data_IF_769377551828
#
_entry.id   IF_769377551828
#
_cell.length_a   1.000
_cell.length_b   1.000
_cell.length_c   1.000
_cell.angle_alpha   90.00
_cell.angle_beta   90.00
_cell.angle_gamma   90.00
#
_symmetry.space_group_name_H-M   'P 1'
#
loop_
_entity.id
_entity.type
_entity.pdbx_description
1 polymer ?
#
# COMPACT_ATOMS: atom_id res chain seq x y z
N UNK A 1 -6.91 5.34 19.59
CA UNK A 1 -5.21 4.98 18.78
C UNK A 1 -4.51 6.15 19.34
N UNK A 2 -4.91 7.70 19.02
CA UNK A 2 -4.10 8.53 19.58
C UNK A 2 -3.61 8.84 20.66
N UNK A 3 -4.32 7.92 21.34
CA UNK A 3 -3.72 8.42 22.85
C UNK A 3 -2.29 7.55 23.46
N UNK A 4 -2.48 6.64 23.16
CA UNK A 4 -1.49 5.21 23.16
C UNK A 4 0.00 6.15 22.55
N UNK A 5 -0.32 6.50 21.12
CA UNK A 5 1.09 7.56 20.49
C UNK A 5 1.45 8.63 21.24
N UNK A 6 0.72 9.41 22.00
CA UNK A 6 1.03 10.27 22.86
C UNK A 6 1.73 9.72 23.95
N UNK A 7 1.55 8.71 24.61
CA UNK A 7 1.86 8.12 25.60
C UNK A 7 3.50 7.43 25.30
N UNK A 8 3.79 6.76 24.21
CA UNK A 8 4.84 6.55 23.62
C UNK A 8 5.85 7.62 23.10
N UNK A 9 6.06 8.79 22.75
CA UNK A 9 6.56 10.38 22.74
C UNK A 9 6.79 10.74 23.76
N UNK A 10 5.92 10.53 24.84
CA UNK A 10 6.31 11.28 26.01
C UNK A 10 7.24 9.92 26.71
N UNK A 11 7.08 9.28 26.50
CA UNK A 11 8.11 7.70 27.11
C UNK A 11 9.70 7.97 26.54
N UNK A 12 9.68 8.43 25.00
CA UNK A 12 10.97 8.61 24.52
C UNK A 12 11.56 9.86 24.95
N UNK A 13 10.43 11.09 25.33
CA UNK A 13 11.09 12.38 25.73
C UNK A 13 11.52 12.07 27.32
N UNK A 14 10.82 11.17 27.83
CA UNK A 14 10.98 11.10 29.65
C UNK A 14 12.74 10.34 29.37
N UNK A 15 12.66 9.27 28.60
CA UNK A 15 14.11 8.99 28.50
C UNK A 15 15.15 9.56 27.79
N UNK A 16 14.97 10.71 26.90
CA UNK A 16 16.20 11.55 26.62
C UNK A 16 16.80 12.21 27.36
N UNK A 17 15.29 12.92 28.34
CA UNK A 17 16.00 13.84 29.93
C UNK A 17 16.15 12.72 31.25
N UNK A 18 15.98 11.68 31.32
CA UNK A 18 16.45 11.27 32.48
C UNK A 18 17.92 11.21 32.84
N UNK A 19 18.74 11.79 32.20
CA UNK A 19 20.34 12.31 32.26
C UNK A 19 20.06 13.71 32.73
N UNK A 20 19.55 14.57 31.76
CA UNK A 20 19.53 15.86 32.37
C UNK A 20 18.77 16.50 34.14
N UNK A 21 17.27 15.66 34.23
CA UNK A 21 16.86 15.77 35.38
C UNK A 21 17.69 15.02 36.33
N UNK A 22 18.72 14.12 36.04
CA UNK A 22 19.31 13.10 37.08
C UNK A 22 19.78 14.72 37.65
N UNK A 23 20.81 14.76 36.77
CA UNK A 23 21.66 16.22 36.79
C UNK A 23 21.12 17.05 38.15
N UNK A 24 20.15 17.82 37.37
CA UNK A 24 19.60 18.64 38.24
C UNK A 24 19.13 18.44 39.36
N UNK A 25 18.32 17.28 39.71
CA UNK A 25 18.39 16.37 40.88
C UNK A 25 19.76 16.42 42.15
N UNK A 26 20.34 15.71 41.22
CA UNK A 26 22.14 15.31 42.30
C UNK A 26 22.51 17.16 42.42
N UNK A 27 22.53 18.50 41.54
CA UNK A 27 22.60 19.38 42.15
C UNK A 27 21.84 20.05 43.34
N UNK A 28 20.48 19.68 43.06
CA UNK A 28 19.35 20.18 44.50
C UNK A 28 19.81 19.38 45.45
N UNK A 29 20.25 17.75 45.59
CA UNK A 29 20.52 17.08 47.01
C UNK A 29 21.74 18.14 47.11
N UNK A 30 22.75 18.29 46.37
CA UNK A 30 23.83 18.90 46.87
C UNK A 30 23.90 19.86 47.38
N UNK A 31 23.21 21.08 46.82
CA UNK A 31 22.32 22.18 47.65
C UNK A 31 22.02 22.00 49.14
N UNK A 32 21.29 20.70 49.20
CA UNK A 32 20.36 20.65 50.54
C UNK A 32 21.71 20.46 51.36
N UNK A 33 22.65 19.61 50.96
CA UNK A 33 23.57 19.12 52.07
C UNK A 33 24.73 20.15 52.44
N UNK A 34 25.28 20.75 51.52
CA UNK A 34 25.44 22.31 51.48
C UNK A 34 25.22 23.06 53.08
N UNK A 35 23.89 22.91 52.48
CA UNK A 35 22.88 23.85 53.25
C UNK A 35 22.86 23.52 54.97
N UNK A 36 22.95 22.38 54.88
CA UNK A 36 22.77 21.56 55.70
C UNK A 36 23.94 21.71 56.95
N UNK A 37 24.84 21.51 56.53
CA UNK A 37 26.77 21.81 56.98
C UNK A 37 26.39 23.54 57.99
N UNK A 38 26.43 24.30 56.24
CA UNK A 38 26.57 25.82 56.71
C UNK A 38 25.62 26.27 57.80
N UNK A 39 24.38 25.84 58.05
CA UNK A 39 23.25 26.88 58.55
C UNK A 39 22.61 25.28 59.45
N UNK A 40 23.72 25.29 60.23
CA UNK A 40 23.62 23.72 61.72
C UNK A 40 22.09 24.19 61.91
N UNK A 41 22.02 25.35 62.95
CA UNK A 41 21.04 25.71 63.73
C UNK A 41 19.43 25.85 63.23
N UNK A 42 19.34 25.49 61.38
CA UNK A 42 17.87 25.66 60.54
C UNK A 42 17.66 24.21 60.62
N UNK A 43 16.44 24.40 60.68
CA UNK A 43 15.51 22.75 60.67
C UNK A 43 15.38 22.45 59.09
N UNK A 44 15.12 21.38 58.81
CA UNK A 44 15.16 20.69 57.24
C UNK A 44 14.53 21.36 56.79
N UNK A 45 12.94 21.69 56.98
CA UNK A 45 12.16 22.61 56.41
C UNK A 45 12.34 23.45 55.44
N UNK A 46 13.39 24.39 56.77
CA UNK A 46 14.19 25.76 56.70
C UNK A 46 15.52 25.67 54.99
N UNK A 47 16.32 24.77 55.54
CA UNK A 47 17.10 24.15 54.72
C UNK A 47 16.30 24.14 53.11
N UNK A 48 15.37 23.10 53.36
CA UNK A 48 14.52 22.80 52.53
C UNK A 48 13.85 24.35 51.52
N UNK A 49 13.59 24.95 52.41
CA UNK A 49 13.03 26.29 51.36
C UNK A 49 14.75 27.05 51.09
N UNK A 50 15.13 27.02 51.43
CA UNK A 50 16.77 27.62 51.19
C UNK A 50 16.62 26.37 49.64
N UNK A 51 16.92 25.81 49.52
CA UNK A 51 17.52 24.25 48.73
C UNK A 51 16.99 24.99 47.14
N UNK A 52 15.43 25.50 47.47
CA UNK A 52 14.65 25.92 46.41
C UNK A 52 14.32 27.58 46.18
N UNK A 53 15.55 28.14 46.60
CA UNK A 53 15.30 29.38 47.03
C UNK A 53 13.84 30.37 47.16
N UNK A 54 13.32 29.30 48.09
CA UNK A 54 11.83 30.50 48.67
C UNK A 54 12.41 31.01 50.26
N UNK A 55 13.65 30.59 50.67
CA UNK A 55 14.06 31.70 51.93
C UNK A 55 15.27 31.61 51.59
N UNK A 56 15.95 33.01 51.99
CA UNK A 56 17.44 33.46 52.31
C UNK A 56 18.25 32.94 52.90
N UNK A 57 19.42 33.02 52.72
CA UNK A 57 20.65 32.65 53.52
C UNK A 57 21.72 34.21 53.16
N UNK A 58 22.23 34.13 54.30
CA UNK A 58 23.60 35.11 54.67
C UNK A 58 25.01 34.56 53.80
N UNK A 59 25.21 33.46 53.75
CA UNK A 59 26.21 32.46 53.48
C UNK A 59 26.34 33.30 51.90
N UNK A 60 27.55 33.25 51.59
CA UNK A 60 28.37 33.26 50.10
C UNK A 60 27.97 32.08 49.29
N UNK A 61 27.79 31.18 49.42
CA UNK A 61 27.13 30.23 48.66
C UNK A 61 26.17 30.43 48.50
N UNK A 62 25.04 30.69 49.23
CA UNK A 62 23.45 31.01 48.76
C UNK A 62 23.65 32.07 47.61
N UNK A 63 24.53 33.12 47.26
CA UNK A 63 24.46 33.67 46.40
C UNK A 63 25.12 33.58 45.36
N UNK A 64 25.50 32.21 45.04
CA UNK A 64 25.97 31.40 43.83
C UNK A 64 24.44 31.16 43.41
N UNK A 65 24.52 30.15 44.58
CA UNK A 65 23.02 28.83 44.18
C UNK A 65 21.93 29.70 43.89
N UNK A 66 21.46 30.83 44.62
CA UNK A 66 20.25 31.58 44.35
C UNK A 66 20.01 31.72 42.45
N UNK A 67 21.09 32.31 42.29
CA UNK A 67 21.32 32.90 40.36
C UNK A 67 21.33 31.19 39.78
N UNK A 68 22.33 30.40 40.36
CA UNK A 68 22.25 29.04 39.59
C UNK A 68 21.49 28.27 39.11
N UNK A 69 20.35 27.62 40.45
CA UNK A 69 19.46 27.17 40.78
C UNK A 69 18.04 27.19 40.07
N UNK A 70 17.81 28.15 39.91
CA UNK A 70 16.77 28.90 39.13
C UNK A 70 16.68 28.76 37.06
N UNK A 71 18.20 29.59 37.02
CA UNK A 71 18.71 29.46 35.99
C UNK A 71 18.38 27.89 35.35
N UNK A 72 19.24 27.03 36.03
CA UNK A 72 19.13 25.28 35.63
C UNK A 72 17.82 24.76 35.24
N UNK A 73 16.40 25.48 36.10
CA UNK A 73 15.59 24.73 36.24
C UNK A 73 14.98 24.99 34.76
N UNK A 74 14.84 26.43 34.64
CA UNK A 74 14.04 27.34 33.55
C UNK A 74 14.47 27.26 32.03
N UNK A 75 16.01 26.87 32.03
CA UNK A 75 16.64 25.99 31.16
C UNK A 75 16.06 24.48 31.07
N UNK A 76 16.23 23.92 31.94
CA UNK A 76 15.25 22.42 31.76
C UNK A 76 14.15 22.44 31.37
N UNK A 77 12.86 22.98 31.88
CA UNK A 77 11.80 23.39 31.40
C UNK A 77 11.69 24.21 30.03
N UNK A 78 12.09 24.82 29.60
CA UNK A 78 12.26 25.56 28.76
C UNK A 78 12.28 24.83 27.73
N UNK A 79 13.90 24.06 27.26
CA UNK A 79 14.15 22.97 27.05
C UNK A 79 13.06 21.77 26.78
N UNK A 80 12.33 21.09 28.14
CA UNK A 80 11.42 20.32 27.78
C UNK A 80 10.08 20.54 27.03
N UNK A 81 9.75 22.13 27.12
CA UNK A 81 8.70 22.61 26.23
C UNK A 81 8.76 22.65 24.91
N UNK A 82 9.82 23.25 24.52
CA UNK A 82 10.63 23.20 23.03
C UNK A 82 10.49 22.54 22.40
N UNK A 83 11.19 21.52 23.34
CA UNK A 83 11.06 20.42 22.33
C UNK A 83 9.75 19.32 22.28
N UNK A 84 9.10 19.40 23.37
CA UNK A 84 8.02 19.14 23.21
C UNK A 84 6.70 19.80 22.14
N UNK A 85 7.05 21.16 22.47
CA UNK A 85 5.88 21.61 21.09
C UNK A 85 6.99 21.58 19.26
N UNK A 86 8.24 21.21 19.37
CA UNK A 86 8.72 20.87 18.25
C UNK A 86 8.66 19.54 17.70
N UNK A 87 8.41 18.64 18.59
CA UNK A 87 7.54 17.08 18.19
C UNK A 87 6.31 17.23 17.69
N UNK A 88 5.37 17.96 18.35
CA UNK A 88 4.31 18.39 18.44
C UNK A 88 3.55 19.03 17.12
N UNK A 89 4.14 20.06 16.61
CA UNK A 89 3.89 20.55 15.69
C UNK A 89 4.76 20.77 14.69
N UNK A 90 5.83 19.83 14.55
CA UNK A 90 7.26 19.95 13.71
C UNK A 90 6.86 17.62 13.51
N UNK A 91 5.71 16.94 13.86
CA UNK A 91 5.55 16.39 12.97
C UNK A 91 5.37 16.12 11.45
N UNK A 92 5.76 15.96 10.99
CA UNK A 92 5.32 16.09 9.30
C UNK A 92 5.49 14.07 9.10
N UNK A 93 4.36 13.25 8.67
CA UNK A 93 4.06 12.22 8.58
C UNK A 93 4.61 11.82 7.39
N UNK A 94 4.77 12.37 6.47
CA UNK A 94 5.80 12.37 4.93
C UNK A 94 6.71 11.98 5.04
N UNK A 95 7.49 13.23 6.03
CA UNK A 95 8.80 13.29 6.01
C UNK A 95 9.48 11.93 7.25
N UNK A 96 8.56 11.93 8.39
CA UNK A 96 8.74 10.34 9.03
C UNK A 96 8.51 9.00 8.14
N UNK A 97 7.72 8.98 7.49
CA UNK A 97 7.40 8.21 6.07
C UNK A 97 9.19 7.75 5.56
N UNK A 98 9.00 8.58 4.69
CA UNK A 98 10.78 9.19 3.71
C UNK A 98 11.99 8.84 4.45
N UNK A 99 12.00 9.31 6.07
CA UNK A 99 13.06 8.93 6.77
C UNK A 99 13.11 7.50 7.17
N UNK A 100 11.83 6.57 7.66
CA UNK A 100 11.69 5.38 7.38
C UNK A 100 12.02 4.54 6.19
N UNK A 101 11.28 4.78 5.24
CA UNK A 101 11.99 4.36 3.67
C UNK A 101 13.61 3.76 3.15
N UNK A 102 14.45 5.52 4.06
CA UNK A 102 16.22 6.00 3.45
C UNK A 102 16.38 5.01 4.33
N UNK A 103 16.32 4.38 5.51
CA UNK A 103 17.22 3.35 6.08
C UNK A 103 16.86 2.07 5.97
N UNK A 104 16.11 1.74 5.19
CA UNK A 104 15.40 0.79 4.99
C UNK A 104 16.30 -0.30 3.77
N UNK A 105 17.16 -1.44 4.37
CA UNK A 105 18.20 -2.26 3.77
C UNK A 105 17.66 -3.88 3.83
N UNK A 106 17.99 -4.37 2.80
CA UNK A 106 17.53 -6.03 2.86
C UNK A 106 16.24 -6.08 2.34
N UNK A 107 15.46 -5.31 1.88
CA UNK A 107 14.35 -5.02 2.01
C UNK A 107 13.12 -5.02 0.52
N UNK A 108 12.12 -5.25 0.37
CA UNK A 108 11.56 -5.48 -0.62
C UNK A 108 10.92 -4.19 -0.88
N UNK A 109 11.36 -3.58 -2.24
CA UNK A 109 11.16 -1.92 -2.76
C UNK A 109 9.66 -2.23 -3.95
N UNK A 110 8.69 -1.35 -3.38
CA UNK A 110 7.05 -1.87 -4.36
C UNK A 110 7.05 -0.97 -4.83
N UNK A 111 7.04 -0.87 -6.09
CA UNK A 111 6.77 0.62 -7.09
C UNK A 111 5.30 0.66 -7.67
N UNK A 112 4.29 1.37 -7.54
CA UNK A 112 2.93 1.38 -7.56
C UNK A 112 1.82 0.72 -6.21
N UNK A 113 0.84 1.68 -5.77
CA UNK A 113 -0.32 0.66 -4.92
C UNK A 113 -1.35 0.87 -5.75
N UNK A 114 -1.42 -0.27 -6.76
CA UNK A 114 -2.88 -0.76 -7.17
C UNK A 114 -3.02 -2.21 -6.55
N UNK A 115 -3.84 -2.66 -6.86
CA UNK A 115 -4.33 -3.54 -5.74
C UNK A 115 -3.35 -5.00 -6.04
N UNK A 116 -2.73 -5.13 -6.87
CA UNK A 116 -1.95 -5.58 -6.64
C UNK A 116 -0.68 -5.30 -4.92
N UNK A 117 -0.03 -4.39 -5.57
CA UNK A 117 0.72 -3.37 -5.12
C UNK A 117 0.30 -3.79 -2.86
N UNK A 118 -0.94 -3.56 -2.80
CA UNK A 118 -1.12 -3.28 -2.25
C UNK A 118 -1.50 -4.44 -1.67
N UNK A 119 -1.57 -5.62 -2.07
CA UNK A 119 -1.96 -7.10 -1.07
C UNK A 119 -0.02 -7.72 -1.06
N UNK A 120 0.61 -7.16 -1.93
CA UNK A 120 2.04 -7.23 -1.41
C UNK A 120 2.39 -6.65 -0.27
N UNK A 121 2.07 -5.34 -0.15
CA UNK A 121 2.24 -4.46 1.26
C UNK A 121 1.73 -4.98 2.58
N UNK A 122 0.50 -5.34 2.44
CA UNK A 122 -0.30 -5.98 3.57
C UNK A 122 -0.17 -7.65 3.81
N UNK A 123 0.64 -7.79 2.76
CA UNK A 123 1.59 -9.30 3.11
C UNK A 123 2.81 -9.19 4.03
N UNK A 124 3.68 -8.00 3.63
CA UNK A 124 4.63 -7.83 4.14
C UNK A 124 4.74 -7.22 5.57
N UNK A 125 3.29 -6.23 5.74
CA UNK A 125 3.24 -5.78 7.31
C UNK A 125 2.71 -7.02 7.79
N UNK A 126 1.57 -7.70 7.23
CA UNK A 126 1.12 -8.78 8.30
C UNK A 126 2.21 -9.41 8.87
N UNK A 127 3.33 -10.08 7.94
CA UNK A 127 4.20 -10.63 8.14
C UNK A 127 5.87 -10.10 9.01
N UNK A 128 5.21 -8.54 9.07
CA UNK A 128 6.73 -7.49 9.77
C UNK A 128 8.14 -7.78 8.35
N UNK A 129 7.83 -8.17 7.04
CA UNK A 129 8.52 -7.95 6.20
C UNK A 129 9.09 -6.46 6.01
N UNK A 130 10.81 -6.53 5.57
CA UNK A 130 11.09 -4.92 5.90
C UNK A 130 10.73 -4.46 4.08
N UNK A 131 9.57 -3.49 3.90
CA UNK A 131 9.36 -2.91 2.77
C UNK A 131 9.67 -1.88 2.46
N UNK A 132 10.04 -0.71 1.47
CA UNK A 132 9.04 0.25 0.91
C UNK A 132 8.62 0.48 -0.21
N UNK A 133 7.48 1.51 -0.09
CA UNK A 133 6.49 1.34 -1.02
C UNK A 133 7.10 3.09 -1.65
N UNK A 134 6.62 2.95 -2.70
CA UNK A 134 6.83 4.08 -3.88
C UNK A 134 5.69 4.50 -4.56
N UNK A 135 4.77 5.34 -4.56
CA UNK A 135 3.44 5.65 -5.12
C UNK A 135 3.51 7.40 -5.40
N UNK A 136 3.12 7.56 -6.56
CA UNK A 136 2.71 9.17 -6.85
C UNK A 136 1.54 9.78 -6.33
N UNK A 137 0.47 8.85 -6.58
CA UNK A 137 -0.70 9.95 -5.74
C UNK A 137 -0.58 9.54 -4.12
N UNK A 138 -0.38 10.69 -3.54
CA UNK A 138 -0.56 10.92 -2.21
C UNK A 138 -1.74 10.20 -1.39
N UNK A 139 -2.65 10.32 -1.91
CA UNK A 139 -4.11 10.05 -1.33
C UNK A 139 -4.23 8.48 -1.41
N UNK A 140 -3.68 7.76 -2.38
CA UNK A 140 -3.57 6.04 -2.31
C UNK A 140 -2.97 5.91 -0.88
N UNK A 141 -1.81 6.27 -0.50
CA UNK A 141 -0.87 5.86 0.87
C UNK A 141 -1.30 6.75 1.83
N UNK A 142 -2.03 7.67 2.10
CA UNK A 142 -2.43 8.78 3.12
C UNK A 142 -2.67 7.86 4.64
N UNK A 143 -3.28 6.72 4.38
CA UNK A 143 -2.94 5.70 5.64
C UNK A 143 -2.35 5.27 6.15
N UNK A 144 -1.40 4.84 5.01
CA UNK A 144 -0.02 4.50 5.57
C UNK A 144 1.00 5.01 6.39
N UNK A 145 0.95 6.62 5.41
CA UNK A 145 1.61 7.44 5.73
C UNK A 145 1.50 7.84 7.25
N UNK A 146 0.18 7.83 7.72
CA UNK A 146 -0.27 8.38 8.75
C UNK A 146 -0.13 7.04 10.13
N UNK A 147 -0.01 5.93 9.02
CA UNK A 147 0.52 4.50 10.04
C UNK A 147 2.17 4.59 10.10
N UNK A 148 3.02 5.65 10.13
CA UNK A 148 4.36 5.25 10.12
C UNK A 148 5.02 4.12 9.15
N UNK A 149 4.28 4.13 8.07
CA UNK A 149 4.80 2.83 7.23
C UNK A 149 6.06 4.11 6.23
N UNK A 150 6.76 2.37 5.94
CA UNK A 150 8.01 3.15 4.91
C UNK A 150 7.72 3.53 3.74
N UNK A 151 6.99 4.74 3.59
CA UNK A 151 6.27 5.05 1.99
C UNK A 151 7.09 6.16 1.56
N UNK A 152 7.43 6.40 0.18
CA UNK A 152 8.06 7.70 -0.45
C UNK A 152 7.00 7.99 -1.36
N UNK A 153 5.99 9.19 -1.41
CA UNK A 153 5.51 9.97 -2.36
C UNK A 153 6.58 10.29 -3.30
N UNK A 154 6.28 9.95 -4.75
CA UNK A 154 6.88 10.11 -6.18
C UNK A 154 6.85 9.82 -6.82
N UNK A 155 8.07 10.02 -8.02
CA UNK A 155 7.54 9.37 -9.30
C UNK A 155 8.67 8.20 -9.19
N UNK A 156 8.84 7.05 -9.14
CA UNK A 156 9.86 6.04 -9.31
C UNK A 156 10.25 6.25 -10.99
N UNK A 157 10.23 6.82 -12.14
CA UNK A 157 10.96 7.05 -13.23
C UNK A 157 11.99 8.50 -13.17
N UNK A 158 11.81 8.65 -11.19
CA UNK A 158 13.11 9.95 -11.00
C UNK A 158 14.23 8.86 -11.00
N UNK A 159 15.28 9.21 -10.64
CA UNK A 159 15.72 8.34 -10.28
C UNK A 159 16.54 8.86 -8.36
N UNK A 160 16.25 9.93 -8.31
CA UNK A 160 16.39 10.46 -7.08
C UNK A 160 15.52 10.09 -5.93
N UNK A 161 14.26 9.65 -6.57
CA UNK A 161 13.17 8.54 -5.82
C UNK A 161 13.63 7.58 -5.50
N UNK A 162 14.24 6.82 -6.69
CA UNK A 162 14.84 5.48 -6.40
C UNK A 162 15.76 5.45 -5.70
N UNK A 163 16.53 6.02 -5.37
CA UNK A 163 18.03 6.12 -4.31
C UNK A 163 17.29 6.65 -2.69
N UNK A 164 15.74 7.34 -2.92
CA UNK A 164 15.55 7.54 -1.59
C UNK A 164 14.90 6.52 -1.55
N UNK A 165 14.28 5.29 -2.05
CA UNK A 165 13.85 4.02 -1.88
C UNK A 165 14.81 3.33 -0.95
N UNK A 166 16.25 3.52 -0.77
CA UNK A 166 16.68 2.62 -0.90
C UNK A 166 17.63 1.85 -1.74
N UNK A 167 16.90 1.54 -3.05
CA UNK A 167 16.78 0.28 -4.16
C UNK A 167 18.42 -0.38 -4.44
N UNK A 168 19.66 0.41 -3.90
CA UNK A 168 20.84 -0.07 -4.09
C UNK A 168 21.11 -1.08 -2.92
N UNK A 169 20.35 -1.16 -1.75
CA UNK A 169 20.35 -1.98 -0.64
C UNK A 169 19.11 -3.06 -0.53
N UNK A 170 18.57 -2.71 -1.76
CA UNK A 170 17.65 -3.84 -1.43
C UNK A 170 17.46 -5.00 -2.33
N UNK A 171 16.66 -6.12 -1.34
CA UNK A 171 16.44 -7.79 -2.06
C UNK A 171 15.69 -7.94 -3.26
N UNK A 172 14.76 -6.97 -3.29
CA UNK A 172 14.36 -7.44 -4.54
C UNK A 172 12.90 -6.16 -4.93
N UNK A 173 12.60 -5.88 -6.05
CA UNK A 173 11.97 -4.77 -6.42
C UNK A 173 10.58 -5.29 -7.36
N UNK A 174 9.52 -5.09 -6.63
CA UNK A 174 7.90 -5.16 -7.67
C UNK A 174 7.70 -3.99 -8.15
N UNK A 175 7.69 -3.99 -9.44
CA UNK A 175 6.89 -3.44 -10.26
C UNK A 175 5.88 -3.52 -10.81
N UNK A 176 4.95 -2.90 -10.05
CA UNK A 176 3.01 -2.80 -10.46
C UNK A 176 2.85 -2.24 -11.21
N UNK A 177 3.26 -1.59 -11.41
CA UNK A 177 2.53 -0.31 -12.72
C UNK A 177 2.29 -0.85 -14.09
N UNK A 178 1.03 -0.37 -14.17
CA UNK A 178 0.22 -0.70 -15.77
C UNK A 178 0.30 0.21 -16.95
N UNK A 179 1.58 1.42 -16.63
CA UNK A 179 2.19 1.64 -17.78
C UNK A 179 3.61 0.96 -18.14
N UNK A 180 3.70 0.92 -19.67
CA UNK A 180 4.42 0.18 -19.93
C UNK A 180 6.22 1.27 -19.96
N UNK A 181 5.62 2.37 -20.53
CA UNK A 181 6.71 3.12 -20.12
C UNK A 181 7.52 3.38 -19.19
N UNK A 182 6.70 3.55 -17.66
CA UNK A 182 6.99 3.60 -16.31
C UNK A 182 7.57 2.53 -15.85
N UNK A 183 7.12 1.36 -16.70
CA UNK A 183 7.72 0.18 -16.23
C UNK A 183 9.81 0.11 -16.83
N UNK A 184 9.62 0.17 -18.08
CA UNK A 184 11.27 0.21 -18.41
C UNK A 184 11.74 1.08 -18.11
N UNK A 185 12.03 2.54 -17.60
CA UNK A 185 12.21 3.10 -17.34
C UNK A 185 12.45 2.98 -15.44
N UNK A 186 11.63 2.34 -14.75
CA UNK A 186 12.17 1.68 -13.56
C UNK A 186 12.64 0.48 -13.38
N UNK A 187 12.38 -0.56 -14.77
CA UNK A 187 13.87 -1.33 -15.19
C UNK A 187 15.56 -0.68 -15.31
N UNK A 188 15.60 0.49 -16.04
CA UNK A 188 16.54 0.83 -16.02
C UNK A 188 17.27 1.71 -14.97
N UNK A 189 16.43 2.33 -14.13
CA UNK A 189 16.83 2.62 -12.22
C UNK A 189 17.44 1.58 -11.68
N UNK A 190 16.40 0.85 -11.73
CA UNK A 190 16.77 -0.81 -11.06
C UNK A 190 18.71 -1.23 -11.18
N UNK A 191 18.39 -1.70 -12.41
CA UNK A 191 19.42 -1.89 -12.74
C UNK A 191 21.24 -1.45 -12.43
N UNK A 192 20.61 0.04 -12.95
CA UNK A 192 21.78 1.01 -12.58
C UNK A 192 22.11 1.41 -11.40
N UNK A 193 21.24 1.01 -10.53
CA UNK A 193 21.51 1.11 -9.32
C UNK A 193 21.41 -0.23 -7.97
N UNK A 194 21.12 -1.51 -8.49
CA UNK A 194 21.73 -2.05 -8.28
C UNK A 194 21.52 -3.93 -9.09
N UNK A 195 22.07 -4.47 -9.73
CA UNK A 195 22.52 -5.21 -10.27
C UNK A 195 22.05 -6.50 -10.07
N UNK A 196 21.80 -6.92 -8.68
CA UNK A 196 22.06 -7.79 -8.19
C UNK A 196 20.47 -8.82 -7.64
N UNK A 197 19.59 -7.49 -7.26
CA UNK A 197 18.45 -7.57 -6.08
C UNK A 197 17.84 -8.34 -7.95
N UNK A 198 16.49 -9.32 -7.24
CA UNK A 198 15.62 -10.30 -8.25
C UNK A 198 14.42 -8.31 -8.27
N UNK A 199 14.47 -8.79 -9.66
CA UNK A 199 13.33 -7.70 -10.41
C UNK A 199 11.85 -8.38 -10.88
N UNK A 200 11.03 -7.80 -10.24
CA UNK A 200 9.57 -8.88 -10.81
C UNK A 200 8.88 -7.45 -11.00
N UNK A 201 8.46 -7.76 -12.49
CA UNK A 201 7.40 -6.58 -13.34
C UNK A 201 6.30 -7.27 -14.09
N UNK A 202 5.31 -6.13 -13.75
CA UNK A 202 3.98 -6.64 -14.15
C UNK A 202 4.11 -5.95 -15.46
N UNK A 203 3.82 -6.73 -16.92
CA UNK A 203 3.66 -5.67 -18.14
C UNK A 203 2.85 -7.03 -18.67
N UNK A 204 2.16 -6.08 -19.44
CA UNK A 204 0.70 -6.68 -20.87
C UNK A 204 1.63 -7.26 -21.74
N UNK A 205 2.31 -6.43 -22.25
CA UNK A 205 2.84 -7.00 -23.81
C UNK A 205 3.54 -8.31 -23.77
N UNK A 206 3.23 -9.07 -24.50
CA UNK A 206 4.12 -10.02 -24.46
C UNK A 206 5.32 -9.93 -25.03
N UNK A 207 5.64 -9.40 -25.95
CA UNK A 207 7.15 -8.38 -26.88
C UNK A 207 7.66 -8.32 -25.87
N UNK A 208 7.59 -7.04 -25.10
CA UNK A 208 7.97 -6.32 -23.66
C UNK A 208 8.38 -7.23 -22.80
N UNK A 209 7.41 -8.30 -22.31
CA UNK A 209 7.82 -8.84 -21.29
C UNK A 209 9.20 -9.85 -21.86
N UNK A 210 9.18 -10.60 -23.06
CA UNK A 210 10.39 -11.35 -23.70
C UNK A 210 12.12 -10.62 -23.77
N UNK A 211 11.65 -9.46 -23.58
CA UNK A 211 12.51 -8.18 -23.72
C UNK A 211 12.99 -8.07 -22.14
N UNK A 212 12.25 -7.93 -21.63
CA UNK A 212 12.81 -7.51 -19.95
C UNK A 212 13.35 -8.71 -19.48
N UNK A 213 13.29 -10.04 -19.74
CA UNK A 213 14.02 -11.31 -19.41
C UNK A 213 15.02 -11.13 -19.57
N UNK A 214 15.60 -10.46 -20.98
CA UNK A 214 16.81 -10.97 -21.24
C UNK A 214 17.77 -9.39 -20.86
N UNK A 215 19.52 -9.87 -20.64
CA UNK A 215 20.24 -9.20 -20.63
C UNK A 215 19.87 -7.56 -20.71
N UNK A 216 20.31 -6.84 -19.74
CA UNK A 216 20.57 -6.67 -18.76
C UNK A 216 19.92 -6.50 -17.82
N UNK A 217 18.54 -6.81 -18.06
CA UNK A 217 17.34 -6.32 -17.43
C UNK A 217 17.16 -7.67 -16.35
N UNK A 218 17.38 -9.02 -17.00
CA UNK A 218 17.17 -9.96 -16.25
C UNK A 218 15.96 -10.37 -15.13
N UNK A 219 15.21 -9.77 -15.57
CA UNK A 219 13.50 -10.06 -14.99
C UNK A 219 12.71 -10.32 -15.28
N UNK A 220 12.01 -11.36 -14.08
CA UNK A 220 10.88 -12.09 -13.93
C UNK A 220 9.59 -11.11 -14.51
N UNK A 221 9.16 -11.40 -15.41
CA UNK A 221 7.91 -10.61 -16.13
C UNK A 221 6.73 -11.64 -16.11
N UNK A 222 5.62 -10.89 -15.44
CA UNK A 222 4.15 -11.34 -15.84
C UNK A 222 3.32 -10.55 -15.94
N UNK A 223 1.89 -11.72 -16.50
CA UNK A 223 0.75 -10.59 -16.94
C UNK A 223 -0.43 -11.01 -15.85
N UNK A 224 -0.76 -10.29 -14.76
CA UNK A 224 -1.89 -10.55 -13.99
C UNK A 224 -3.00 -10.99 -14.71
N UNK A 225 -3.21 -10.31 -15.52
CA UNK A 225 -4.40 -10.54 -17.05
C UNK A 225 -4.43 -12.11 -17.44
N UNK A 226 -2.75 -12.24 -18.24
CA UNK A 226 -2.52 -13.47 -18.28
C UNK A 226 -3.41 -14.53 -17.52
N UNK A 227 -2.42 -14.56 -16.40
CA UNK A 227 -2.86 -15.62 -15.24
C UNK A 227 -4.38 -15.57 -14.78
N UNK A 228 -5.36 -14.86 -14.31
CA UNK A 228 -6.67 -14.85 -14.37
C UNK A 228 -7.32 -15.32 -15.83
N UNK A 229 -6.97 -15.32 -16.94
CA UNK A 229 -7.65 -15.95 -18.30
C UNK A 229 -7.92 -17.46 -18.10
N UNK A 230 -6.46 -18.24 -17.14
CA UNK A 230 -6.54 -19.50 -16.94
C UNK A 230 -7.49 -20.08 -16.30
N UNK A 231 -8.24 -18.64 -15.25
CA UNK A 231 -9.51 -19.43 -14.79
C UNK A 231 -10.91 -19.34 -15.53
N UNK A 232 -10.85 -18.12 -16.52
CA UNK A 232 -11.54 -18.11 -17.87
C UNK A 232 -11.66 -19.63 -18.48
N UNK A 233 -10.57 -19.85 -18.97
CA UNK A 233 -10.20 -20.84 -19.68
C UNK A 233 -10.84 -21.84 -19.44
N UNK A 234 -10.62 -22.69 -17.64
CA UNK A 234 -11.34 -23.42 -17.12
C UNK A 234 -13.09 -23.71 -16.97
N UNK A 235 -13.49 -22.11 -16.62
CA UNK A 235 -15.15 -22.00 -16.80
C UNK A 235 -15.42 -22.44 -18.54
N UNK A 236 -14.63 -21.80 -19.40
CA UNK A 236 -15.04 -22.32 -20.95
C UNK A 236 -15.48 -23.35 -21.17
N UNK A 237 -14.77 -24.51 -20.39
CA UNK A 237 -15.02 -25.71 -20.88
C UNK A 237 -16.59 -25.93 -20.83
N UNK A 238 -17.55 -25.32 -20.19
CA UNK A 238 -19.14 -25.49 -20.56
C UNK A 238 -19.42 -24.92 -21.44
N UNK A 239 -18.81 -24.09 -22.58
CA UNK A 239 -19.34 -23.48 -23.31
C UNK A 239 -19.59 -24.34 -24.43
N UNK A 240 -21.04 -24.05 -25.41
CA UNK A 240 -21.58 -24.88 -26.42
C UNK A 240 -21.39 -24.00 -27.54
N UNK A 241 -20.56 -24.92 -28.96
CA UNK A 241 -20.61 -23.92 -30.48
C UNK A 241 -22.00 -23.11 -30.04
N UNK A 242 -22.26 -22.26 -30.58
CA UNK A 242 -23.54 -21.36 -30.79
C UNK A 242 -23.84 -20.84 -30.08
N UNK A 243 -23.43 -20.69 -28.60
CA UNK A 243 -23.98 -19.97 -27.53
C UNK A 243 -23.35 -18.49 -27.42
N UNK A 244 -24.25 -17.53 -27.15
CA UNK A 244 -23.85 -16.25 -26.78
C UNK A 244 -22.91 -16.04 -25.37
N UNK A 245 -22.07 -15.00 -26.17
CA UNK A 245 -21.15 -14.53 -24.33
C UNK A 245 -21.05 -12.95 -24.34
N UNK A 246 -21.55 -12.67 -23.36
CA UNK A 246 -21.61 -11.08 -23.28
C UNK A 246 -20.17 -10.65 -21.80
N UNK A 247 -19.47 -10.12 -22.35
CA UNK A 247 -18.47 -9.06 -21.59
C UNK A 247 -18.78 -8.07 -21.32
N UNK A 248 -19.07 -7.19 -20.33
CA UNK A 248 -19.16 -5.84 -19.40
C UNK A 248 -17.49 -5.75 -19.06
N UNK A 249 -17.19 -4.39 -19.54
CA UNK A 249 -16.26 -3.53 -18.72
C UNK A 249 -14.95 -3.79 -20.20
N UNK A 250 -14.24 -2.22 -19.79
CA UNK A 250 -13.09 -2.35 -20.64
C UNK A 250 -11.87 -2.25 -19.94
N UNK A 251 -11.19 -3.35 -20.23
CA UNK A 251 -9.38 -3.41 -19.63
C UNK A 251 -8.81 -4.77 -19.66
N UNK A 252 -7.78 -5.01 -19.68
CA UNK A 252 -6.65 -5.88 -20.00
C UNK A 252 -7.03 -7.01 -19.57
N UNK A 253 -7.89 -7.65 -18.58
CA UNK A 253 -8.82 -9.04 -18.37
C UNK A 253 -9.91 -9.25 -19.82
N UNK A 254 -10.55 -8.01 -19.77
CA UNK A 254 -11.87 -7.98 -20.46
C UNK A 254 -11.63 -8.28 -22.71
N UNK A 255 -10.28 -7.58 -22.78
CA UNK A 255 -9.99 -7.71 -24.38
C UNK A 255 -9.03 -8.89 -24.13
N UNK A 256 -8.40 -10.00 -22.94
CA UNK A 256 -8.11 -10.94 -23.21
C UNK A 256 -9.30 -11.89 -23.37
N UNK A 257 -10.65 -12.08 -22.28
CA UNK A 257 -11.55 -12.60 -22.62
C UNK A 257 -11.96 -12.88 -24.25
N UNK A 258 -12.51 -10.98 -24.73
CA UNK A 258 -12.62 -11.35 -25.80
C UNK A 258 -11.92 -12.07 -26.63
N UNK A 259 -10.73 -11.68 -26.98
CA UNK A 259 -9.24 -12.43 -27.34
C UNK A 259 -9.53 -13.57 -27.99
N UNK A 260 -9.67 -14.34 -26.35
CA UNK A 260 -9.93 -15.76 -26.41
C UNK A 260 -11.15 -16.24 -26.64
N UNK A 261 -12.13 -15.84 -26.81
CA UNK A 261 -13.90 -16.85 -27.20
C UNK A 261 -13.51 -16.26 -28.72
N UNK A 262 -12.82 -15.07 -29.44
CA UNK A 262 -13.23 -14.72 -30.71
C UNK A 262 -12.13 -15.81 -31.41
N UNK A 263 -11.08 -16.17 -30.85
CA UNK A 263 -9.88 -16.77 -31.51
C UNK A 263 -9.90 -17.92 -31.29
N UNK A 264 -9.93 -18.56 -30.10
CA UNK A 264 -10.09 -20.33 -29.53
C UNK A 264 -11.33 -20.79 -29.83
N UNK A 265 -12.69 -20.35 -29.40
CA UNK A 265 -14.24 -20.44 -29.17
C UNK A 265 -14.39 -20.25 -30.53
N UNK A 266 -13.90 -19.18 -31.39
CA UNK A 266 -14.88 -19.01 -32.04
C UNK A 266 -16.29 -18.38 -32.29
N UNK A 267 -16.30 -18.21 -30.92
CA UNK A 267 -18.03 -17.43 -30.31
C UNK A 267 -18.36 -16.19 -30.59
N UNK A 268 -19.56 -16.04 -30.61
CA UNK A 268 -20.40 -15.12 -30.73
C UNK A 268 -20.09 -13.80 -29.42
N UNK A 269 -19.62 -13.32 -29.78
CA UNK A 269 -19.27 -12.20 -28.57
C UNK A 269 -20.15 -10.81 -28.55
N UNK A 270 -20.78 -10.34 -27.49
CA UNK A 270 -21.01 -8.85 -26.72
C UNK A 270 -20.47 -7.95 -26.04
N UNK A 271 -19.50 -7.10 -26.43
CA UNK A 271 -18.54 -6.40 -25.61
C UNK A 271 -19.44 -5.53 -25.21
N UNK A 272 -19.63 -4.86 -24.32
CA UNK A 272 -20.58 -3.50 -23.59
C UNK A 272 -20.11 -2.92 -22.75
N UNK A 273 -19.19 -1.99 -22.76
CA UNK A 273 -18.72 -0.54 -21.91
C UNK A 273 -18.35 0.82 -22.69
N UNK A 274 -18.97 1.78 -21.79
CA UNK A 274 -18.72 3.25 -22.68
C UNK A 274 -17.60 3.17 -23.28
N UNK A 275 -16.52 3.11 -22.99
CA UNK A 275 -14.83 3.42 -23.48
C UNK A 275 -14.65 2.23 -24.41
N UNK A 276 -14.96 1.02 -24.61
CA UNK A 276 -15.20 -0.07 -25.43
C UNK A 276 -14.24 0.39 -26.89
N UNK A 277 -13.19 -0.15 -26.86
CA UNK A 277 -12.68 0.05 -28.37
C UNK A 277 -12.77 -0.71 -29.75
N UNK A 278 -14.24 -0.26 -30.06
CA UNK A 278 -14.81 -0.53 -31.05
C UNK A 278 -13.23 -1.16 -32.67
N UNK A 279 -12.53 0.03 -32.88
CA UNK A 279 -11.60 -0.26 -33.66
C UNK A 279 -10.68 -1.57 -33.50
N UNK A 280 -10.48 -2.09 -32.43
CA UNK A 280 -9.61 -3.65 -31.81
C UNK A 280 -10.67 -4.46 -32.77
N UNK A 281 -11.57 -4.52 -32.88
CA UNK A 281 -12.54 -6.13 -32.95
C UNK A 281 -12.85 -5.65 -34.70
N UNK A 282 -12.81 -4.27 -35.23
CA UNK A 282 -13.98 -3.62 -36.88
C UNK A 282 -13.89 -5.03 -37.65
N UNK A 283 -12.31 -5.95 -37.52
CA UNK A 283 -11.71 -6.88 -38.47
C UNK A 283 -12.64 -8.28 -38.06
N UNK A 284 -13.30 -8.37 -36.77
CA UNK A 284 -13.48 -9.54 -36.38
C UNK A 284 -15.35 -9.65 -36.45
N UNK A 285 -16.18 -10.12 -37.08
CA UNK A 285 -17.27 -10.51 -37.49
C UNK A 285 -18.24 -10.80 -36.16
N UNK A 286 -17.80 -11.34 -35.67
CA UNK A 286 -18.53 -12.23 -34.31
C UNK A 286 -18.27 -11.63 -33.23
N UNK A 287 -17.74 -10.37 -33.29
CA UNK A 287 -17.40 -9.32 -32.23
C UNK A 287 -18.18 -8.25 -32.25
N UNK A 288 -19.76 -7.85 -31.27
CA UNK A 288 -20.23 -7.33 -31.47
C UNK A 288 -19.92 -5.72 -30.15
N UNK A 289 -19.19 -4.72 -30.77
CA UNK A 289 -19.00 -3.54 -29.04
C UNK A 289 -19.91 -2.55 -29.21
N UNK A 290 -20.26 -2.53 -28.17
CA UNK A 290 -21.20 -1.26 -27.54
C UNK A 290 -20.62 -0.77 -26.98
N UNK A 291 -21.02 0.69 -27.19
CA UNK A 291 -20.61 2.10 -26.28
C UNK A 291 -21.42 2.33 -25.33
N UNK A 292 -22.07 1.73 -24.81
CA UNK A 292 -23.37 1.77 -23.67
C UNK A 292 -22.78 1.45 -21.88
N UNK A 293 -23.45 2.20 -21.44
CA UNK A 293 -23.41 1.87 -20.01
C UNK A 293 -24.74 0.93 -19.42
N UNK A 294 -24.16 -0.27 -18.37
CA UNK A 294 -25.21 -1.27 -18.28
C UNK A 294 -25.14 -1.76 -17.12
N UNK A 295 -26.43 -0.78 -16.42
CA UNK A 295 -26.41 -1.58 -15.04
C UNK A 295 -27.75 -1.94 -14.75
N UNK A 296 -28.54 -2.47 -15.36
CA UNK A 296 -29.68 -2.86 -15.24
C UNK A 296 -30.14 -3.91 -16.86
N UNK A 297 -30.87 -4.91 -16.04
CA UNK A 297 -31.32 -6.39 -16.95
C UNK A 297 -31.76 -5.73 -18.37
N UNK A 298 -32.62 -4.56 -17.96
CA UNK A 298 -33.42 -4.34 -19.08
C UNK A 298 -32.85 -3.60 -20.66
N UNK A 299 -31.48 -2.94 -20.17
CA UNK A 299 -30.44 -2.34 -21.01
C UNK A 299 -29.61 -3.19 -21.34
N UNK A 300 -29.19 -4.57 -20.99
CA UNK A 300 -28.68 -5.71 -21.56
C UNK A 300 -29.67 -6.56 -22.78
N UNK A 301 -31.05 -6.69 -22.21
CA UNK A 301 -31.94 -7.40 -23.25
C UNK A 301 -32.29 -6.40 -23.90
N UNK A 302 -31.69 -4.68 -24.42
CA UNK A 302 -31.77 -4.14 -25.67
C UNK A 302 -30.63 -4.61 -26.73
N UNK A 303 -29.34 -4.61 -26.15
CA UNK A 303 -28.56 -5.26 -27.23
C UNK A 303 -27.98 -6.55 -27.22
N UNK A 304 -28.02 -7.48 -26.74
CA UNK A 304 -28.01 -9.14 -26.89
C UNK A 304 -29.53 -10.06 -26.45
N UNK A 305 -29.05 -11.27 -26.76
CA UNK A 305 -30.66 -12.21 -26.83
C UNK A 305 -29.89 -12.79 -25.81
N UNK A 306 -30.75 -12.61 -24.11
CA UNK A 306 -30.05 -13.77 -23.13
C UNK A 306 -30.46 -14.93 -22.80
N UNK A 307 -31.82 -14.89 -23.83
CA UNK A 307 -32.34 -16.47 -23.92
C UNK A 307 -30.92 -17.92 -24.83
N UNK A 308 -30.41 -16.76 -25.84
CA UNK A 308 -28.98 -17.68 -26.35
C UNK A 308 -27.32 -16.98 -25.50
N UNK A 309 -27.68 -16.50 -24.68
CA UNK A 309 -26.34 -16.57 -23.87
C UNK A 309 -26.45 -17.36 -23.18
N UNK A 310 -25.16 -17.77 -22.60
CA UNK A 310 -24.45 -18.59 -21.71
C UNK A 310 -23.69 -18.59 -20.48
N UNK A 311 -23.32 -17.22 -21.13
CA UNK A 311 -21.98 -17.03 -20.27
C UNK A 311 -22.12 -15.26 -20.41
N UNK A 312 -22.09 -15.07 -18.96
CA UNK A 312 -21.58 -13.38 -18.65
C UNK A 312 -20.37 -13.52 -18.00
N UNK A 313 -19.71 -11.90 -18.32
CA UNK A 313 -18.26 -12.05 -17.96
C UNK A 313 -18.82 -10.07 -17.26
N UNK A 314 -18.87 -10.15 -15.78
CA UNK A 314 -19.07 -8.41 -15.57
C UNK A 314 -17.69 -8.23 -14.54
N UNK A 315 -16.65 -7.73 -15.39
CA UNK A 315 -15.43 -7.15 -14.81
C UNK A 315 -15.19 -5.94 -14.84
N UNK A 316 -15.76 -4.92 -14.40
CA UNK A 316 -15.63 -3.59 -13.85
C UNK A 316 -14.93 -3.20 -13.02
N UNK A 317 -13.99 -2.12 -12.95
CA UNK A 317 -12.90 -1.89 -12.70
C UNK A 317 -12.92 -0.88 -11.58
N UNK A 318 -14.07 -0.59 -10.99
CA UNK A 318 -14.11 -0.29 -9.56
C UNK A 318 -14.95 -0.58 -8.65
N UNK A 319 -14.66 -0.06 -7.44
CA UNK A 319 -15.49 -1.11 -5.85
C UNK A 319 -16.81 -0.30 -5.97
N UNK A 320 -16.96 1.08 -6.84
CA UNK A 320 -18.28 1.59 -6.31
C UNK A 320 -19.13 0.91 -7.17
N UNK A 321 -18.78 0.08 -8.11
CA UNK A 321 -19.31 -0.39 -9.68
C UNK A 321 -20.37 -1.83 -8.91
N UNK A 322 -19.31 -2.18 -7.74
CA UNK A 322 -19.90 -3.76 -6.86
C UNK A 322 -21.20 -4.48 -6.78
N UNK A 323 -21.37 -2.67 -6.36
CA UNK A 323 -23.62 -2.96 -5.62
C UNK A 323 -24.29 -3.07 -6.65
N UNK A 324 -24.19 -2.41 -8.18
CA UNK A 324 -24.58 -2.83 -9.11
C UNK A 324 -24.26 -4.25 -10.23
N UNK A 325 -22.81 -4.84 -10.06
CA UNK A 325 -22.10 -6.36 -10.60
C UNK A 325 -23.76 -7.37 -9.94
N UNK A 326 -23.87 -7.00 -8.19
CA UNK A 326 -25.07 -7.99 -7.72
C UNK A 326 -26.08 -7.65 -8.13
N UNK A 327 -26.96 -6.38 -8.06
CA UNK A 327 -28.43 -6.18 -8.78
C UNK A 327 -28.50 -6.63 -10.00
N UNK A 328 -27.24 -6.52 -10.82
CA UNK A 328 -27.40 -7.21 -12.06
C UNK A 328 -27.63 -8.59 -12.08
N UNK A 329 -26.51 -9.18 -11.12
CA UNK A 329 -26.72 -10.98 -11.20
C UNK A 329 -27.79 -11.18 -10.31
N UNK A 330 -28.41 -10.52 -9.77
CA UNK A 330 -29.43 -11.08 -8.61
C UNK A 330 -30.55 -10.78 -9.97
N UNK A 331 -30.78 -9.95 -10.69
CA UNK A 331 -31.50 -10.10 -11.94
C UNK A 331 -31.63 -11.55 -12.83
N UNK A 332 -29.87 -10.99 -13.35
CA UNK A 332 -29.98 -12.37 -14.09
C UNK A 332 -30.37 -13.76 -14.10
N UNK A 333 -29.87 -14.07 -12.75
CA UNK A 333 -30.28 -15.60 -12.39
C UNK A 333 -31.73 -15.00 -11.61
N UNK A 334 -32.71 -14.31 -11.45
CA UNK A 334 -34.32 -14.61 -11.13
C UNK A 334 -34.83 -14.45 -12.20
N UNK A 335 -34.24 -13.86 -13.87
CA UNK A 335 -34.96 -14.56 -14.91
C UNK A 335 -34.52 -15.56 -15.93
N UNK A 336 -33.32 -15.60 -15.96
CA UNK A 336 -32.04 -16.50 -16.68
C UNK A 336 -31.26 -17.32 -15.97
N UNK A 337 -31.87 -18.16 -15.51
CA UNK A 337 -31.06 -19.06 -14.46
C UNK A 337 -30.10 -19.89 -14.72
N UNK A 338 -30.23 -20.42 -16.34
CA UNK A 338 -29.39 -20.62 -17.37
C UNK A 338 -28.43 -20.05 -17.30
N UNK A 339 -27.90 -19.17 -17.40
CA UNK A 339 -26.98 -18.14 -17.18
C UNK A 339 -25.80 -18.48 -16.49
N UNK A 340 -24.48 -18.63 -16.82
CA UNK A 340 -23.30 -18.43 -15.71
C UNK A 340 -22.79 -17.36 -15.83
N UNK A 341 -22.93 -16.50 -14.60
CA UNK A 341 -22.36 -15.14 -14.30
C UNK A 341 -20.76 -15.19 -13.98
N UNK A 342 -20.30 -14.78 -14.11
CA UNK A 342 -18.84 -14.49 -13.96
C UNK A 342 -18.75 -12.91 -13.39
N UNK A 343 -18.22 -12.89 -12.11
CA UNK A 343 -17.86 -11.67 -11.34
C UNK A 343 -16.77 -11.30 -10.69
N UNK A 344 -16.18 -10.22 -11.13
CA UNK A 344 -14.95 -9.77 -10.62
C UNK A 344 -15.26 -9.15 -9.52
N UNK A 345 -14.02 -9.26 -8.92
CA UNK A 345 -14.22 -8.91 -7.69
C UNK A 345 -12.75 -8.66 -6.82
N UNK A 346 -12.96 -7.81 -6.60
CA UNK A 346 -11.15 -6.23 -5.46
C UNK A 346 -11.73 -6.68 -4.18
N UNK A 347 -12.59 -6.67 -3.15
CA UNK A 347 -12.41 -6.91 -2.29
C UNK A 347 -13.58 -8.79 -2.04
N UNK A 348 -12.59 -9.49 -1.27
CA UNK A 348 -13.17 -10.92 -0.39
C UNK A 348 -14.12 -10.97 0.14
N UNK A 349 -14.65 -10.27 0.89
CA UNK A 349 -15.83 -9.86 2.10
C UNK A 349 -16.99 -10.07 1.31
N UNK A 350 -16.79 -9.31 0.03
CA UNK A 350 -17.97 -9.02 -1.16
C UNK A 350 -18.51 -10.52 -2.00
N UNK A 351 -17.07 -11.11 -2.21
CA UNK A 351 -17.34 -12.71 -2.61
C UNK A 351 -18.30 -13.57 -2.52
N UNK A 352 -19.02 -13.46 -0.76
CA UNK A 352 -19.69 -14.19 -0.51
C UNK A 352 -21.26 -13.81 -0.43
N UNK A 353 -21.53 -12.24 -1.21
CA UNK A 353 -22.65 -12.17 -1.57
C UNK A 353 -23.08 -12.82 -2.91
N UNK A 354 -22.25 -12.56 -3.68
CA UNK A 354 -21.70 -13.27 -5.12
C UNK A 354 -22.17 -14.40 -5.60
N UNK A 355 -21.30 -15.33 -4.60
CA UNK A 355 -21.56 -17.01 -4.32
C UNK A 355 -23.41 -17.05 -3.97
N UNK A 356 -23.76 -16.63 -2.83
CA UNK A 356 -24.94 -16.76 -2.23
C UNK A 356 -26.18 -16.44 -3.87
N UNK A 357 -25.58 -15.56 -4.94
CA UNK A 357 -26.42 -15.85 -5.96
C UNK A 357 -26.34 -16.70 -7.49
N UNK A 358 -25.34 -17.77 -6.49
CA UNK A 358 -25.15 -18.45 -7.72
C UNK A 358 -23.93 -17.85 -8.99
N UNK A 359 -23.57 -16.47 -8.72
CA UNK A 359 -22.52 -16.08 -9.26
C UNK A 359 -20.90 -16.89 -8.80
N UNK A 360 -20.00 -17.03 -9.99
CA UNK A 360 -18.97 -17.51 -9.64
C UNK A 360 -17.55 -16.32 -9.90
N UNK A 361 -16.77 -15.90 -8.55
CA UNK A 361 -16.31 -14.55 -8.15
C UNK A 361 -15.00 -15.01 -8.47
N UNK A 362 -14.02 -13.73 -9.10
CA UNK A 362 -12.62 -14.06 -9.48
C UNK A 362 -12.17 -13.02 -9.14
N UNK A 363 -10.74 -13.21 -8.31
CA UNK A 363 -9.81 -11.77 -8.28
C UNK A 363 -8.58 -11.36 -8.69
N UNK A 364 -8.51 -10.67 -9.61
CA UNK A 364 -7.34 -10.56 -10.78
C UNK A 364 -6.01 -10.56 -9.77
N UNK A 365 -5.90 -9.47 -8.52
CA UNK A 365 -5.20 -9.37 -7.91
C UNK A 365 -4.76 -10.48 -6.92
N UNK A 366 -5.82 -10.91 -6.15
CA UNK A 366 -5.58 -12.10 -5.28
C UNK A 366 -4.99 -13.37 -5.92
N UNK A 367 -5.54 -13.59 -7.31
CA UNK A 367 -4.65 -14.92 -8.13
C UNK A 367 -3.56 -14.50 -8.38
N UNK A 368 -2.95 -13.36 -9.19
CA UNK A 368 -2.14 -12.52 -9.31
C UNK A 368 -1.05 -12.69 -8.42
N UNK A 369 -1.09 -12.79 -6.96
CA UNK A 369 -0.67 -12.52 -5.97
C UNK A 369 -0.04 -13.72 -5.35
N UNK A 370 -0.95 -14.67 -5.33
CA UNK A 370 -0.68 -16.77 -5.11
C UNK A 370 0.10 -16.95 -6.16
N UNK A 371 -0.20 -16.64 -7.68
CA UNK A 371 0.86 -17.02 -8.49
C UNK A 371 1.95 -16.06 -8.61
N UNK A 372 2.47 -15.05 -8.30
CA UNK A 372 3.68 -14.49 -7.78
C UNK A 372 3.97 -14.98 -6.88
N UNK A 373 3.90 -15.78 -5.67
CA UNK A 373 4.41 -16.36 -4.67
C UNK A 373 5.00 -17.61 -4.82
N UNK A 374 4.01 -18.30 -6.34
CA UNK A 374 5.24 -19.39 -6.41
C UNK A 374 6.28 -19.21 -6.81
N UNK A 375 6.39 -17.90 -8.09
CA UNK A 375 7.48 -17.71 -8.53
C UNK A 375 8.61 -16.77 -8.21
N UNK A 376 8.12 -16.38 -6.68
CA UNK A 376 9.12 -15.38 -6.30
C UNK A 376 10.17 -16.63 -5.67
N UNK A 377 11.70 -16.16 -5.59
CA UNK A 377 12.82 -16.80 -4.75
C UNK A 377 12.42 -16.82 -3.08
N UNK A 378 13.26 -17.86 -2.70
CA UNK A 378 12.77 -18.58 -1.87
C UNK A 378 12.81 -17.48 -0.11
N UNK A 379 14.05 -16.62 -0.52
CA UNK A 379 14.51 -15.78 0.04
C UNK A 379 13.45 -14.07 0.08
N UNK A 380 12.62 -13.85 -0.68
CA UNK A 380 11.82 -13.12 -1.19
C UNK A 380 10.95 -12.97 0.22
N UNK A 381 10.84 -11.35 0.26
CA UNK A 381 9.76 -10.79 1.30
C UNK A 381 8.32 -11.31 1.15
N UNK A 382 7.43 -12.14 0.19
CA UNK A 382 6.47 -12.58 -0.13
C UNK A 382 6.54 -14.19 -0.60
N UNK A 383 7.43 -14.97 -0.30
CA UNK A 383 7.39 -15.94 -0.51
C UNK A 383 6.86 -16.77 0.73
N UNK A 384 5.44 -17.41 0.27
CA UNK A 384 4.56 -18.13 1.15
C UNK A 384 5.72 -18.88 2.40
N UNK A 385 5.84 -18.25 3.47
CA UNK A 385 6.78 -18.66 4.66
C UNK A 385 5.00 -19.98 5.23
N UNK A 386 5.78 -20.85 6.44
CA UNK A 386 5.17 -21.71 6.56
C UNK A 386 4.10 -21.75 7.86
#
# INVERSE_FOLDING_TARGET
MPYQKKLLTLKNQLRRFLLPFSLFILFWIFGIVIFSIIEPNKTFKEILLISICLKTSDHLFYNFYQFLWPLLFELLVLTFILTTLQEFYGYNPMMAARRLASRKTNHTVILGYNHLGERIVDYLRQYKHPYTLVEIKKEKVEELINFNQPVIVGDYTDIEVMQLANVHKCKEVFCVTNDLRRALIAAEHVRRLNKDCALYMRVFNEHFRDFLTKEPWNAFTFSTSKWALESVKKWSQDYKPGDEVIVLGNDSIVNRIVDYYARELKAEIYLLDPEANKARYRRRKKVHVFNEEVLFLSSLENYCNLMKTSQIYICWNSEETFSDAILLTNAIGDKYPHIQVFVRIFDEELATIAKSLKATTFSTSAYAFKMLQQEVTEDSGIFPGE
#
